data_IF_755447733655
#
_entry.id   IF_755447733655
#
_cell.length_a   1.000
_cell.length_b   1.000
_cell.length_c   1.000
_cell.angle_alpha   90.00
_cell.angle_beta   90.00
_cell.angle_gamma   90.00
#
_symmetry.space_group_name_H-M   'P 1'
#
loop_
_entity.id
_entity.type
_entity.pdbx_description
1 polymer ?
#
# COMPACT_ATOMS: atom_id res chain seq x y z
N UNK A 1 -19.95 -1.09 7.26
CA UNK A 1 -21.23 -1.71 7.47
C UNK A 1 -22.34 -2.36 5.91
N UNK A 2 -22.27 -1.17 5.28
CA UNK A 2 -22.90 -1.29 3.86
C UNK A 2 -21.62 -2.07 3.27
N UNK A 3 -20.61 -2.15 2.86
CA UNK A 3 -19.81 -2.86 1.95
C UNK A 3 -18.93 -4.12 2.28
N UNK A 4 -19.39 -4.12 3.69
CA UNK A 4 -19.22 -4.93 4.66
C UNK A 4 -20.49 -6.35 4.24
N UNK A 5 -21.60 -5.73 4.07
CA UNK A 5 -22.93 -6.33 4.00
C UNK A 5 -23.03 -6.64 2.60
N UNK A 6 -22.81 -5.88 1.36
CA UNK A 6 -22.54 -6.24 0.31
C UNK A 6 -21.56 -7.16 -0.18
N UNK A 7 -20.30 -7.69 0.58
CA UNK A 7 -19.45 -8.66 0.35
C UNK A 7 -19.90 -9.58 0.77
N UNK A 8 -20.48 -9.34 2.37
CA UNK A 8 -21.17 -10.76 3.05
C UNK A 8 -22.63 -11.17 2.68
N UNK A 9 -22.63 -10.61 1.59
CA UNK A 9 -24.44 -10.94 0.85
C UNK A 9 -24.20 -11.58 -0.53
N UNK A 10 -22.77 -10.92 -1.05
CA UNK A 10 -22.25 -11.93 -1.98
C UNK A 10 -21.74 -12.93 -1.76
N UNK A 11 -21.63 -13.83 0.14
CA UNK A 11 -21.56 -14.83 0.35
C UNK A 11 -22.24 -15.23 0.45
N UNK A 12 -23.47 -14.50 1.04
CA UNK A 12 -24.43 -15.30 1.79
C UNK A 12 -25.73 -15.20 1.19
N UNK A 13 -26.32 -15.38 -0.26
CA UNK A 13 -27.43 -15.08 -1.01
C UNK A 13 -27.58 -16.32 -1.75
N UNK A 14 -26.65 -17.53 -1.15
CA UNK A 14 -26.70 -19.06 -1.52
C UNK A 14 -26.61 -20.15 -0.66
N UNK A 15 -26.63 -19.93 0.40
CA UNK A 15 -26.89 -20.41 1.57
C UNK A 15 -28.72 -21.07 1.92
N UNK A 16 -29.36 -20.22 1.12
CA UNK A 16 -30.67 -20.32 1.53
C UNK A 16 -31.09 -20.71 0.20
N UNK A 17 -30.54 -20.99 -1.11
CA UNK A 17 -30.97 -21.20 -2.54
C UNK A 17 -30.96 -22.61 -2.47
N UNK A 18 -29.38 -23.60 -2.16
CA UNK A 18 -29.23 -24.77 -1.65
C UNK A 18 -29.57 -25.24 -0.85
N UNK A 19 -30.14 -25.23 -0.11
CA UNK A 19 -30.92 -25.68 1.21
C UNK A 19 -32.60 -25.81 0.76
N UNK A 20 -33.00 -24.82 -0.31
CA UNK A 20 -34.13 -25.04 -0.75
C UNK A 20 -34.06 -26.07 -2.04
N UNK A 21 -33.04 -26.21 -3.00
CA UNK A 21 -33.46 -27.13 -4.02
C UNK A 21 -32.87 -28.24 -3.24
N UNK A 22 -32.66 -28.75 -2.09
CA UNK A 22 -32.53 -29.80 -1.81
C UNK A 22 -33.34 -30.29 -1.28
N UNK A 23 -34.43 -29.62 -0.76
CA UNK A 23 -35.89 -29.66 0.18
C UNK A 23 -37.02 -30.02 -1.53
N UNK A 24 -36.87 -29.77 -2.15
CA UNK A 24 -37.75 -29.89 -3.17
C UNK A 24 -37.49 -31.05 -4.13
N UNK A 25 -37.11 -32.17 -3.70
CA UNK A 25 -36.74 -33.24 -4.64
C UNK A 25 -36.83 -34.96 -3.91
N UNK A 26 -37.85 -34.24 -2.78
CA UNK A 26 -38.75 -35.48 -2.37
C UNK A 26 -40.27 -35.64 -2.65
N UNK A 27 -40.68 -36.18 -3.62
CA UNK A 27 -41.97 -36.41 -3.55
C UNK A 27 -41.99 -38.10 -3.46
N UNK A 28 -43.22 -37.38 -2.09
CA UNK A 28 -43.86 -38.48 -1.66
C UNK A 28 -45.31 -38.40 -2.07
N UNK A 29 -45.41 -39.72 -2.72
CA UNK A 29 -47.20 -39.46 -3.21
C UNK A 29 -47.98 -40.31 -2.22
N UNK A 30 -48.57 -39.70 -1.20
CA UNK A 30 -50.25 -39.69 -0.29
C UNK A 30 -50.55 -38.67 0.58
N UNK A 31 -51.25 -37.81 0.40
CA UNK A 31 -52.49 -38.29 2.00
C UNK A 31 -52.96 -36.35 1.53
N UNK A 32 -53.91 -36.48 1.57
CA UNK A 32 -55.67 -35.30 1.75
C UNK A 32 -55.22 -34.57 3.08
N UNK A 33 -55.49 -33.13 2.58
CA UNK A 33 -56.67 -33.06 3.71
C UNK A 33 -56.51 -31.56 4.69
N UNK A 34 -56.98 -30.67 4.24
CA UNK A 34 -58.14 -29.52 5.55
C UNK A 34 -57.11 -28.46 6.29
N UNK A 35 -57.21 -27.26 5.31
CA UNK A 35 -58.12 -26.23 6.65
C UNK A 35 -57.24 -25.89 7.73
N UNK A 36 -57.29 -24.53 8.59
CA UNK A 36 -57.63 -24.00 9.81
C UNK A 36 -56.92 -23.10 10.66
N UNK A 37 -56.95 -21.72 10.53
CA UNK A 37 -56.75 -20.84 11.64
C UNK A 37 -56.13 -20.37 12.44
N UNK A 38 -55.94 -19.16 12.35
CA UNK A 38 -55.87 -18.27 13.46
C UNK A 38 -54.46 -18.39 14.50
N UNK A 39 -53.95 -18.15 15.34
CA UNK A 39 -54.08 -17.04 16.16
C UNK A 39 -53.41 -15.81 17.15
N UNK A 40 -53.19 -14.80 17.47
CA UNK A 40 -52.78 -13.65 18.13
C UNK A 40 -51.91 -14.04 19.32
N UNK A 41 -50.29 -13.42 19.01
CA UNK A 41 -50.58 -12.24 20.28
C UNK A 41 -49.29 -11.50 20.14
N UNK A 42 -49.31 -10.35 20.53
CA UNK A 42 -48.37 -9.08 20.66
C UNK A 42 -48.02 -9.50 22.70
N UNK A 43 -47.39 -8.63 22.46
CA UNK A 43 -46.55 -8.08 24.29
C UNK A 43 -45.34 -8.60 24.53
N UNK A 44 -44.21 -8.34 24.39
CA UNK A 44 -43.59 -7.99 25.73
C UNK A 44 -42.30 -7.24 25.52
N UNK A 45 -42.29 -6.00 25.55
CA UNK A 45 -41.28 -4.79 25.62
C UNK A 45 -41.59 -4.92 27.33
N UNK A 46 -40.09 -4.68 28.01
CA UNK A 46 -39.54 -4.26 29.30
C UNK A 46 -38.43 -5.24 29.68
N UNK A 47 -37.43 -4.80 29.59
CA UNK A 47 -36.05 -4.92 30.64
C UNK A 47 -35.06 -5.01 29.65
N UNK A 48 -34.15 -4.05 29.61
CA UNK A 48 -32.69 -4.00 28.74
C UNK A 48 -32.20 -2.17 29.07
N UNK A 49 -32.96 -1.14 29.78
CA UNK A 49 -31.93 0.15 29.75
C UNK A 49 -31.80 0.16 31.39
N UNK A 50 -30.83 -0.46 31.76
CA UNK A 50 -29.57 -0.09 32.87
C UNK A 50 -28.23 -0.20 32.76
N UNK A 51 -28.06 -0.84 31.74
CA UNK A 51 -26.62 -1.61 31.71
C UNK A 51 -25.37 -0.46 30.86
N UNK A 52 -26.14 0.31 30.13
CA UNK A 52 -25.18 0.76 29.16
C UNK A 52 -25.26 2.63 29.65
N UNK A 53 -25.65 2.88 30.89
CA UNK A 53 -24.81 4.31 31.06
C UNK A 53 -23.76 4.42 32.08
N UNK A 54 -23.25 3.04 32.52
CA UNK A 54 -22.08 3.25 33.33
C UNK A 54 -20.51 2.83 32.65
N UNK A 55 -20.63 2.19 31.40
CA UNK A 55 -19.51 2.14 30.39
C UNK A 55 -18.83 3.73 30.26
N UNK A 56 -19.88 4.77 29.59
CA UNK A 56 -19.04 5.46 29.04
C UNK A 56 -19.04 6.49 29.91
N UNK A 57 -18.39 6.41 31.19
CA UNK A 57 -17.72 7.44 31.96
C UNK A 57 -15.88 6.88 32.35
N UNK A 58 -15.68 5.53 32.15
CA UNK A 58 -14.55 5.19 31.92
C UNK A 58 -13.39 5.66 31.15
N UNK A 59 -13.81 5.78 29.67
CA UNK A 59 -12.99 6.29 28.59
C UNK A 59 -12.28 7.52 28.32
N UNK A 60 -12.41 8.62 28.85
CA UNK A 60 -12.44 9.52 28.87
C UNK A 60 -11.10 10.24 29.34
N UNK A 61 -10.62 9.72 30.36
CA UNK A 61 -9.06 9.65 30.77
C UNK A 61 -8.02 8.62 30.31
N UNK A 62 -8.14 8.63 28.89
CA UNK A 62 -6.77 7.79 28.48
C UNK A 62 -5.94 8.19 27.20
N UNK A 63 -6.55 9.61 26.77
CA UNK A 63 -6.63 10.44 25.83
C UNK A 63 -5.14 11.01 25.99
N UNK A 64 -3.82 10.84 26.57
CA UNK A 64 -2.58 11.25 26.74
C UNK A 64 -1.30 10.48 26.63
N UNK A 65 -0.67 10.87 25.88
CA UNK A 65 0.41 10.01 25.23
C UNK A 65 0.67 8.66 24.45
N UNK A 66 0.59 9.27 22.90
CA UNK A 66 1.60 7.97 22.11
C UNK A 66 2.12 9.33 20.89
N UNK A 67 3.33 10.83 21.57
CA UNK A 67 3.92 10.89 20.20
C UNK A 67 5.13 10.13 20.46
N UNK A 68 5.15 9.36 19.46
CA UNK A 68 6.76 8.58 19.61
C UNK A 68 7.28 9.06 18.08
N UNK A 69 8.31 10.20 18.72
CA UNK A 69 9.53 11.02 18.46
C UNK A 69 10.15 9.50 18.12
N UNK A 70 10.68 9.85 17.13
CA UNK A 70 12.20 8.96 16.03
C UNK A 70 13.02 10.24 16.97
N UNK A 71 13.75 9.38 18.03
CA UNK A 71 15.06 9.91 18.70
C UNK A 71 15.75 9.61 17.49
N UNK A 72 16.81 10.56 17.35
CA UNK A 72 18.04 10.18 16.77
C UNK A 72 18.76 9.82 18.03
N UNK A 73 19.74 8.52 18.26
CA UNK A 73 20.66 8.60 18.83
C UNK A 73 21.92 9.04 18.92
N UNK A 74 22.16 10.39 19.85
CA UNK A 74 23.79 10.94 20.39
C UNK A 74 23.19 11.83 21.58
N UNK A 75 23.57 10.78 22.28
CA UNK A 75 24.42 11.83 23.46
C UNK A 75 24.06 10.92 24.71
N UNK A 76 25.38 10.09 25.54
CA UNK A 76 25.16 10.43 26.92
C UNK A 76 26.77 9.56 27.30
N UNK A 77 28.06 10.38 27.38
CA UNK A 77 29.39 10.58 28.21
C UNK A 77 29.50 11.78 28.46
N UNK A 78 30.31 12.67 29.34
CA UNK A 78 30.03 12.81 30.70
C UNK A 78 30.57 14.34 30.74
N UNK A 79 29.96 15.30 32.05
CA UNK A 79 30.28 16.20 32.41
C UNK A 79 31.41 15.70 32.96
N UNK A 80 32.70 16.80 33.42
CA UNK A 80 33.31 17.24 34.67
C UNK A 80 34.18 18.46 34.22
N UNK A 81 34.50 19.44 34.39
CA UNK A 81 35.74 20.22 35.34
C UNK A 81 35.94 21.78 34.75
N UNK A 82 35.32 22.62 35.60
CA UNK A 82 35.39 24.18 35.03
C UNK A 82 37.19 24.29 35.26
N UNK A 83 37.67 25.29 34.66
CA UNK A 83 38.59 26.11 35.35
C UNK A 83 39.05 27.35 34.12
N UNK A 84 38.91 28.54 34.89
CA UNK A 84 39.35 29.39 34.51
C UNK A 84 40.72 30.08 33.30
N UNK A 85 40.23 31.40 32.00
CA UNK A 85 41.55 32.44 32.05
C UNK A 85 42.57 32.17 30.92
N UNK A 86 42.43 32.38 30.01
CA UNK A 86 43.70 33.82 30.02
C UNK A 86 43.09 34.35 28.51
N UNK A 87 43.49 35.32 28.43
CA UNK A 87 43.33 36.52 26.89
C UNK A 87 44.60 37.07 26.19
N UNK A 88 44.25 37.32 25.16
CA UNK A 88 44.74 38.50 24.28
C UNK A 88 45.87 38.08 23.35
N UNK A 89 45.80 38.58 22.22
CA UNK A 89 46.23 38.62 20.52
C UNK A 89 47.19 38.84 20.15
N UNK A 90 47.31 38.37 19.02
CA UNK A 90 47.52 39.35 17.47
C UNK A 90 47.78 38.87 15.80
N UNK A 91 46.89 38.82 15.13
CA UNK A 91 47.36 39.56 13.77
C UNK A 91 48.19 38.73 12.53
N UNK A 92 47.59 39.49 11.33
CA UNK A 92 47.90 38.14 10.02
C UNK A 92 49.17 38.26 9.45
N UNK A 93 49.72 37.68 8.32
CA UNK A 93 50.64 38.12 7.02
C UNK A 93 50.43 37.39 6.29
N UNK A 94 50.21 37.83 4.88
CA UNK A 94 49.56 37.35 3.72
C UNK A 94 50.53 36.60 3.01
N UNK A 95 50.04 36.55 1.61
CA UNK A 95 51.17 36.14 0.62
C UNK A 95 50.87 34.98 -0.74
N UNK A 96 50.30 35.06 -0.96
CA UNK A 96 50.26 33.67 -2.44
C UNK A 96 51.77 33.92 -3.19
N UNK A 97 52.10 33.31 -4.18
CA UNK A 97 51.42 32.12 -5.12
C UNK A 97 52.63 30.89 -5.34
N UNK A 98 53.08 29.84 -5.50
CA UNK A 98 53.57 29.38 -6.34
C UNK A 98 53.23 28.05 -7.05
N UNK A 99 52.54 27.73 -8.28
CA UNK A 99 52.27 26.79 -9.21
C UNK A 99 53.70 25.70 -9.06
N UNK A 100 53.84 24.33 -8.91
CA UNK A 100 54.75 23.17 -9.22
C UNK A 100 53.84 22.32 -9.56
N UNK A 101 54.18 21.56 -10.23
CA UNK A 101 53.55 20.47 -11.22
C UNK A 101 54.42 19.31 -10.36
N UNK A 102 54.20 18.41 -9.80
CA UNK A 102 55.21 16.73 -9.40
C UNK A 102 53.97 15.85 -8.52
N UNK A 103 53.96 14.70 -9.12
CA UNK A 103 53.65 13.27 -8.88
C UNK A 103 52.80 12.75 -8.29
N UNK A 104 51.58 12.27 -8.36
CA UNK A 104 51.51 10.55 -7.83
C UNK A 104 52.13 10.28 -6.55
N UNK A 105 51.73 10.62 -4.89
CA UNK A 105 52.13 9.64 -3.98
C UNK A 105 50.59 9.37 -3.57
N UNK A 106 50.84 8.03 -3.32
CA UNK A 106 49.56 7.48 -3.13
C UNK A 106 48.95 7.74 -1.76
N UNK A 107 47.57 8.23 -1.81
CA UNK A 107 47.32 8.81 -0.46
C UNK A 107 47.00 8.15 0.17
N UNK A 108 47.56 7.76 1.49
CA UNK A 108 47.24 7.16 2.95
C UNK A 108 45.50 7.67 3.05
N UNK A 109 44.87 6.31 3.44
CA UNK A 109 43.73 6.68 3.78
C UNK A 109 43.61 7.75 5.01
N UNK A 110 43.09 8.39 4.53
CA UNK A 110 42.87 9.99 6.13
C UNK A 110 42.24 9.23 6.86
N UNK A 111 42.67 9.02 8.07
CA UNK A 111 42.44 8.38 9.45
C UNK A 111 41.72 8.97 9.44
N UNK A 112 41.37 10.41 9.73
CA UNK A 112 40.62 11.24 10.03
C UNK A 112 39.01 10.80 10.47
N UNK A 113 38.53 10.34 9.47
CA UNK A 113 37.56 9.98 9.85
C UNK A 113 37.06 7.88 9.75
N UNK A 114 37.70 7.45 10.36
CA UNK A 114 37.92 6.33 10.34
C UNK A 114 36.95 5.86 11.85
N UNK A 115 36.34 6.96 12.55
CA UNK A 115 34.97 6.71 13.16
C UNK A 115 33.74 7.23 13.34
N UNK A 116 33.71 8.02 11.73
CA UNK A 116 32.81 8.20 11.36
C UNK A 116 32.13 7.00 10.98
N UNK A 117 30.33 7.12 11.43
CA UNK A 117 29.54 5.93 11.03
C UNK A 117 29.62 5.55 9.43
N UNK A 118 30.06 4.92 8.88
CA UNK A 118 30.17 5.15 7.52
C UNK A 118 28.98 4.19 7.19
N UNK A 119 27.99 4.98 6.89
CA UNK A 119 26.36 4.36 6.14
C UNK A 119 26.65 4.17 5.02
N UNK A 120 25.97 2.34 4.95
CA UNK A 120 26.05 2.26 3.30
C UNK A 120 25.42 2.60 2.58
N UNK A 121 25.56 4.08 2.32
CA UNK A 121 24.97 4.87 0.95
C UNK A 121 24.84 4.22 -0.23
N UNK A 122 26.14 4.02 -0.42
CA UNK A 122 26.36 3.25 -1.65
C UNK A 122 25.66 1.45 -2.07
N UNK A 123 25.50 0.54 -0.93
CA UNK A 123 24.90 -0.58 -1.23
C UNK A 123 23.48 0.16 -0.83
N UNK A 124 22.97 0.48 -0.47
CA UNK A 124 21.84 1.34 -0.60
C UNK A 124 21.16 1.51 -2.23
N UNK A 125 22.12 2.43 -2.83
CA UNK A 125 22.61 2.15 -4.30
C UNK A 125 22.32 1.03 -5.34
N UNK A 126 23.06 -0.07 -4.65
CA UNK A 126 23.32 -1.05 -5.44
C UNK A 126 21.72 -1.69 -5.36
N UNK A 127 21.49 -1.86 -3.62
CA UNK A 127 20.18 -2.37 -3.85
C UNK A 127 19.09 -2.40 -4.50
N UNK A 128 19.08 -0.51 -4.77
CA UNK A 128 18.21 0.23 -5.86
C UNK A 128 18.16 -0.31 -6.75
N UNK A 129 19.19 -0.59 -7.54
CA UNK A 129 20.04 -1.11 -8.85
C UNK A 129 19.64 -2.61 -8.98
N UNK A 130 19.52 -3.14 -7.78
CA UNK A 130 19.42 -4.98 -8.11
C UNK A 130 17.85 -4.80 -7.92
N UNK A 131 17.03 -3.96 -6.95
CA UNK A 131 15.59 -4.05 -7.67
C UNK A 131 14.98 -3.77 -8.60
N UNK A 132 15.54 -2.93 -8.95
CA UNK A 132 14.88 -1.88 -10.40
C UNK A 132 15.69 -3.24 -11.67
N UNK A 133 16.68 -3.43 -11.03
CA UNK A 133 17.11 -4.44 -12.83
C UNK A 133 16.24 -5.89 -12.44
N UNK A 134 16.21 -6.00 -11.42
CA UNK A 134 15.36 -7.26 -10.96
C UNK A 134 13.67 -7.55 -11.73
N UNK A 135 13.14 -6.12 -11.69
CA UNK A 135 12.05 -5.70 -12.39
C UNK A 135 11.86 -5.35 -13.25
N UNK A 136 12.57 -5.13 -14.02
CA UNK A 136 12.82 -4.77 -15.80
C UNK A 136 13.39 -6.10 -16.58
N UNK A 137 13.65 -7.34 -15.76
CA UNK A 137 14.41 -8.50 -15.75
C UNK A 137 12.94 -9.59 -15.72
N UNK A 138 12.30 -9.02 -14.77
CA UNK A 138 10.49 -9.86 -14.96
C UNK A 138 9.91 -9.13 -15.80
N UNK A 139 9.30 -8.02 -16.09
CA UNK A 139 8.68 -7.32 -17.46
C UNK A 139 9.22 -7.78 -18.97
N UNK A 140 10.75 -8.20 -19.16
CA UNK A 140 11.49 -8.60 -19.93
C UNK A 140 10.83 -9.67 -20.41
N UNK A 141 11.35 -10.85 -19.53
CA UNK A 141 10.48 -12.06 -19.28
C UNK A 141 8.82 -12.28 -19.72
N UNK A 142 8.49 -11.57 -19.42
CA UNK A 142 6.84 -11.15 -19.45
C UNK A 142 6.63 -10.62 -20.63
N UNK A 143 6.96 -10.10 -21.53
CA UNK A 143 6.54 -9.76 -22.53
C UNK A 143 7.27 -10.55 -23.82
N UNK A 144 8.42 -11.36 -23.15
CA UNK A 144 9.00 -13.01 -24.14
C UNK A 144 7.83 -13.89 -24.09
N UNK A 145 7.10 -13.89 -22.68
CA UNK A 145 5.87 -15.14 -22.64
C UNK A 145 4.66 -15.10 -23.62
N UNK A 146 4.38 -13.40 -23.52
CA UNK A 146 3.60 -13.63 -24.32
C UNK A 146 3.69 -13.18 -25.80
N UNK A 147 5.11 -13.13 -26.56
CA UNK A 147 5.71 -13.21 -27.63
C UNK A 147 5.51 -14.46 -28.42
N UNK A 148 5.85 -15.62 -26.91
CA UNK A 148 6.32 -16.67 -27.62
C UNK A 148 5.49 -17.90 -28.13
N UNK A 149 3.84 -17.61 -27.51
CA UNK A 149 2.99 -18.41 -27.63
C UNK A 149 3.65 -19.95 -26.47
N UNK A 150 4.50 -20.40 -26.35
CA UNK A 150 5.08 -21.14 -25.79
C UNK A 150 4.95 -21.60 -24.35
N UNK A 151 4.16 -22.26 -23.55
CA UNK A 151 4.00 -22.95 -21.79
C UNK A 151 4.93 -22.02 -21.85
N UNK A 152 5.23 -21.27 -20.79
CA UNK A 152 6.10 -20.44 -19.99
C UNK A 152 5.65 -21.23 -18.93
N UNK A 153 6.93 -21.78 -18.36
CA UNK A 153 6.27 -22.12 -17.18
C UNK A 153 5.76 -21.35 -15.52
N UNK A 154 4.31 -21.26 -16.05
CA UNK A 154 3.59 -20.13 -14.86
C UNK A 154 4.20 -19.84 -13.79
N UNK A 155 4.55 -20.78 -13.20
CA UNK A 155 5.64 -21.21 -11.90
C UNK A 155 7.14 -19.87 -11.61
N UNK A 156 7.58 -19.55 -13.07
CA UNK A 156 8.52 -18.05 -12.80
C UNK A 156 8.26 -16.94 -12.94
N UNK A 157 7.06 -16.95 -14.00
CA UNK A 157 6.77 -15.09 -14.61
C UNK A 157 5.51 -14.43 -13.64
N UNK A 158 4.96 -15.69 -12.93
CA UNK A 158 3.54 -15.21 -11.67
C UNK A 158 4.99 -15.28 -10.28
N UNK A 159 5.86 -15.96 -10.18
CA UNK A 159 6.56 -15.82 -9.05
C UNK A 159 6.53 -14.78 -7.87
N UNK A 160 6.21 -13.53 -8.87
CA UNK A 160 6.30 -12.14 -8.37
C UNK A 160 5.05 -11.45 -8.51
N UNK A 161 4.41 -11.77 -9.66
CA UNK A 161 3.97 -10.36 -10.22
C UNK A 161 2.54 -11.08 -10.59
N UNK A 162 1.23 -10.80 -10.56
CA UNK A 162 -0.02 -11.40 -11.32
C UNK A 162 0.22 -10.78 -12.46
N UNK A 163 -0.68 -12.04 -13.20
CA UNK A 163 -0.88 -11.59 -14.74
C UNK A 163 -1.72 -10.63 -14.76
N UNK A 164 -2.18 -9.73 -15.76
CA UNK A 164 -2.63 -8.00 -15.93
C UNK A 164 -4.29 -9.02 -16.41
N UNK A 165 -4.06 -10.07 -17.04
CA UNK A 165 -4.90 -10.41 -17.83
C UNK A 165 -6.07 -12.07 -17.04
N UNK A 166 -5.53 -12.32 -15.51
CA UNK A 166 -5.63 -12.79 -14.66
C UNK A 166 -7.60 -12.91 -14.75
N UNK A 167 -8.31 -11.76 -14.79
CA UNK A 167 -9.59 -12.08 -14.89
C UNK A 167 -10.24 -12.23 -16.00
N UNK A 168 -9.58 -12.14 -17.13
CA UNK A 168 -10.18 -12.31 -18.60
C UNK A 168 -11.09 -13.80 -18.28
N UNK A 169 -10.47 -14.93 -17.69
CA UNK A 169 -10.87 -15.97 -18.05
C UNK A 169 -11.52 -16.59 -16.88
N UNK A 170 -11.93 -15.58 -16.18
CA UNK A 170 -12.71 -15.59 -14.33
C UNK A 170 -14.43 -15.85 -14.91
N UNK A 171 -15.19 -17.24 -14.42
CA UNK A 171 -16.16 -16.95 -14.79
C UNK A 171 -17.21 -16.10 -13.97
N UNK A 172 -16.97 -15.98 -12.78
CA UNK A 172 -18.01 -15.60 -11.86
C UNK A 172 -17.29 -13.86 -11.20
N UNK A 173 -16.04 -13.44 -10.89
CA UNK A 173 -15.54 -12.54 -10.55
C UNK A 173 -14.79 -11.65 -11.76
N UNK A 174 -14.83 -10.12 -11.57
CA UNK A 174 -14.69 -9.44 -12.41
C UNK A 174 -13.85 -8.07 -11.65
N UNK A 175 -13.55 -7.45 -12.31
CA UNK A 175 -12.67 -6.02 -12.05
C UNK A 175 -13.40 -5.30 -10.93
N UNK A 176 -14.54 -4.97 -10.83
CA UNK A 176 -15.74 -4.59 -10.31
C UNK A 176 -15.69 -5.21 -8.85
N UNK A 177 -15.85 -6.85 -8.75
CA UNK A 177 -15.59 -7.25 -7.70
C UNK A 177 -14.39 -7.01 -6.46
N UNK A 178 -13.30 -7.16 -7.44
CA UNK A 178 -11.88 -6.90 -7.03
C UNK A 178 -11.56 -5.70 -6.44
N UNK A 179 -11.94 -4.47 -7.17
CA UNK A 179 -12.11 -3.32 -6.62
C UNK A 179 -13.42 -3.20 -4.90
N UNK A 180 -14.01 -3.85 -5.19
CA UNK A 180 -14.93 -3.70 -3.60
C UNK A 180 -14.26 -4.58 -2.62
N UNK A 181 -13.55 -5.66 -3.06
CA UNK A 181 -13.14 -6.53 -1.79
C UNK A 181 -11.93 -5.24 -1.42
N UNK A 182 -10.83 -4.58 -2.46
CA UNK A 182 -9.77 -3.97 -2.01
C UNK A 182 -10.28 -3.05 -1.15
N UNK A 183 -11.25 -1.92 -1.95
CA UNK A 183 -11.94 -1.11 -0.72
C UNK A 183 -12.24 -1.62 0.74
N UNK A 184 -12.75 -3.11 0.66
CA UNK A 184 -13.31 -3.32 2.00
C UNK A 184 -12.27 -3.57 2.87
N UNK A 185 -10.85 -4.29 2.02
CA UNK A 185 -9.73 -4.38 3.19
C UNK A 185 -9.24 -3.11 3.42
N UNK A 186 -9.28 -2.03 2.99
CA UNK A 186 -8.56 -0.65 3.45
C UNK A 186 -9.42 -0.44 4.67
N UNK A 187 -10.76 -0.68 4.88
CA UNK A 187 -11.54 -0.30 6.23
C UNK A 187 -10.93 -1.54 7.19
N UNK A 188 -10.76 -2.97 6.40
CA UNK A 188 -9.75 -3.73 7.55
C UNK A 188 -8.56 -3.74 8.23
N UNK A 189 -7.61 -3.24 7.34
CA UNK A 189 -6.37 -2.32 7.33
C UNK A 189 -6.72 -1.84 8.25
N UNK A 190 -7.36 -0.12 8.52
CA UNK A 190 -7.38 0.28 9.27
C UNK A 190 -7.81 -0.11 10.55
N UNK A 191 -8.87 -1.05 11.13
CA UNK A 191 -9.31 -1.36 12.11
C UNK A 191 -8.00 -2.19 12.86
N UNK A 192 -7.41 -2.85 11.73
CA UNK A 192 -6.38 -3.81 12.65
C UNK A 192 -5.39 -3.13 13.07
N UNK A 193 -5.06 -1.79 12.20
CA UNK A 193 -4.21 -0.91 12.42
C UNK A 193 -2.82 -1.02 11.85
N UNK A 194 -2.79 -1.65 10.95
CA UNK A 194 -1.36 -2.28 10.06
C UNK A 194 -0.76 -1.25 9.21
N UNK A 195 0.72 -1.62 9.27
CA UNK A 195 1.58 -0.63 8.02
C UNK A 195 1.21 -0.74 7.21
N UNK A 196 1.23 0.09 6.30
CA UNK A 196 0.98 0.22 4.91
C UNK A 196 1.67 -0.91 3.99
N UNK A 197 2.59 -1.11 4.12
CA UNK A 197 3.49 -2.47 3.62
C UNK A 197 2.56 -4.01 3.94
N UNK A 198 2.03 -3.84 4.58
CA UNK A 198 0.93 -5.15 4.71
C UNK A 198 0.03 -5.31 3.91
N UNK A 199 -0.43 -3.97 3.44
CA UNK A 199 -1.68 -3.59 3.00
C UNK A 199 -1.55 -3.32 1.02
N UNK A 200 -0.26 -3.28 1.03
CA UNK A 200 0.68 -3.66 -0.68
C UNK A 200 0.85 -5.15 -0.55
N UNK A 201 1.38 -5.33 -0.03
CA UNK A 201 1.40 -7.02 0.36
C UNK A 201 0.19 -7.53 0.51
N UNK A 202 -0.77 -7.82 0.97
CA UNK A 202 -1.67 -8.45 1.19
C UNK A 202 -2.47 -8.06 -0.01
N UNK A 203 -2.50 -7.00 -1.01
CA UNK A 203 -3.52 -6.96 -2.58
C UNK A 203 -2.34 -7.69 -3.39
N UNK A 204 -1.03 -8.16 -3.54
CA UNK A 204 -0.27 -8.22 -4.22
C UNK A 204 -0.23 -10.23 -4.09
N UNK A 205 -0.74 -10.45 -2.79
CA UNK A 205 -0.82 -12.29 -2.44
C UNK A 205 -2.27 -12.57 -2.86
N UNK A 206 -3.30 -11.81 -2.89
CA UNK A 206 -4.54 -11.80 -3.72
C UNK A 206 -4.41 -12.21 -4.86
N UNK A 207 -3.92 -11.28 -5.84
CA UNK A 207 -3.93 -10.89 -7.38
C UNK A 207 -3.20 -12.11 -8.08
N UNK A 208 -2.07 -12.27 -7.06
CA UNK A 208 -0.92 -13.41 -7.95
C UNK A 208 -2.32 -14.67 -7.56
N UNK A 209 -2.49 -15.40 -6.57
CA UNK A 209 -3.23 -16.27 -6.02
C UNK A 209 -4.17 -16.53 -6.94
N UNK A 210 -5.01 -15.73 -7.11
CA UNK A 210 -6.32 -15.37 -7.82
C UNK A 210 -5.56 -15.81 -9.82
N UNK A 211 -4.45 -15.42 -10.02
CA UNK A 211 -3.66 -15.51 -11.39
C UNK A 211 -3.11 -16.72 -11.13
N UNK A 212 -3.07 -17.35 -9.85
CA UNK A 212 -2.72 -18.70 -10.34
C UNK A 212 -3.67 -19.81 -10.36
N UNK A 213 -5.00 -19.65 -9.41
CA UNK A 213 -6.02 -20.63 -9.60
C UNK A 213 -6.65 -19.81 -10.84
N UNK A 214 -6.53 -19.16 -11.23
CA UNK A 214 -7.32 -19.10 -13.06
C UNK A 214 -6.20 -19.00 -14.14
N UNK A 215 -5.72 -20.31 -13.82
CA UNK A 215 -4.58 -20.30 -15.58
C UNK A 215 -5.37 -21.02 -16.42
N UNK A 216 -5.07 -20.33 -17.78
CA UNK A 216 -5.53 -21.26 -18.96
C UNK A 216 -5.34 -22.24 -19.05
N UNK A 217 -4.39 -23.22 -18.41
CA UNK A 217 -4.45 -24.79 -18.86
C UNK A 217 -5.55 -25.47 -18.24
N UNK A 218 -6.14 -25.50 -17.06
CA UNK A 218 -7.31 -25.61 -16.32
C UNK A 218 -8.18 -24.98 -16.11
N UNK A 219 -9.22 -25.03 -17.25
CA UNK A 219 -10.36 -23.92 -17.07
C UNK A 219 -11.27 -24.05 -16.00
N UNK A 220 -10.71 -25.48 -15.35
CA UNK A 220 -12.47 -25.98 -14.41
C UNK A 220 -11.47 -25.80 -12.83
N UNK A 221 -10.69 -25.36 -12.56
CA UNK A 221 -9.88 -24.41 -11.30
C UNK A 221 -10.16 -23.16 -11.75
N UNK A 222 -10.88 -22.45 -10.58
CA UNK A 222 -11.27 -21.31 -10.33
C UNK A 222 -11.49 -20.80 -8.85
N UNK A 223 -11.56 -19.43 -8.72
CA UNK A 223 -12.15 -19.01 -7.05
C UNK A 223 -13.72 -19.04 -7.30
N UNK A 224 -14.61 -19.49 -6.56
CA UNK A 224 -15.75 -19.17 -6.71
C UNK A 224 -16.27 -17.33 -5.90
N UNK A 225 -16.84 -16.59 -6.58
CA UNK A 225 -17.10 -15.32 -6.19
C UNK A 225 -17.42 -15.45 -4.25
N UNK A 226 -18.32 -16.57 -3.85
CA UNK A 226 -18.39 -16.96 -2.53
C UNK A 226 -17.49 -16.77 -1.55
N UNK A 227 -16.28 -17.53 -2.01
CA UNK A 227 -14.66 -17.36 -1.57
C UNK A 227 -13.76 -16.27 -1.68
N UNK A 228 -14.50 -15.31 -2.74
CA UNK A 228 -13.39 -13.88 -2.71
C UNK A 228 -12.86 -13.29 -1.41
N UNK A 229 -14.02 -12.78 -0.50
CA UNK A 229 -13.57 -12.37 0.52
C UNK A 229 -12.79 -13.46 1.59
N UNK A 230 -13.33 -14.31 1.89
CA UNK A 230 -12.09 -15.61 2.56
C UNK A 230 -10.61 -15.06 1.98
N UNK A 231 -10.49 -15.39 0.69
CA UNK A 231 -9.02 -15.12 0.19
C UNK A 231 -8.52 -13.85 0.50
N UNK A 232 -8.86 -12.65 0.80
CA UNK A 232 -8.46 -11.37 0.97
C UNK A 232 -8.42 -11.60 2.28
N UNK A 233 -9.14 -11.63 3.65
CA UNK A 233 -8.98 -12.51 4.08
C UNK A 233 -7.87 -12.88 4.71
N UNK A 234 -7.71 -13.89 4.42
CA UNK A 234 -6.22 -15.13 4.74
C UNK A 234 -5.32 -14.13 4.09
N UNK A 235 -5.31 -13.56 2.79
CA UNK A 235 -4.12 -12.85 1.97
C UNK A 235 -3.52 -11.39 3.55
N UNK A 236 -4.38 -10.97 3.89
CA UNK A 236 -4.23 -9.84 4.80
C UNK A 236 -3.62 -10.34 6.04
N UNK A 237 -4.12 -11.90 6.74
CA UNK A 237 -3.60 -12.24 8.04
C UNK A 237 -2.04 -13.41 7.46
N UNK A 238 -2.03 -13.02 6.11
CA UNK A 238 -0.63 -13.53 5.72
C UNK A 238 0.11 -12.40 5.70
N UNK A 239 0.03 -11.39 5.08
CA UNK A 239 1.12 -10.42 4.52
C UNK A 239 1.07 -9.79 6.10
N UNK A 240 -0.09 -9.86 7.32
CA UNK A 240 0.70 -9.23 8.87
C UNK A 240 1.11 -9.88 9.26
N UNK A 241 1.37 -11.42 9.11
CA UNK A 241 2.41 -12.43 9.51
C UNK A 241 3.06 -11.99 9.09
N UNK A 242 3.98 -12.01 8.08
CA UNK A 242 5.26 -10.96 6.97
C UNK A 242 5.42 -10.30 8.12
N UNK A 243 4.89 -8.97 7.58
CA UNK A 243 5.24 -7.71 7.97
C UNK A 243 5.03 -6.95 9.42
N UNK A 244 4.38 -7.70 10.07
CA UNK A 244 3.97 -6.97 11.65
C UNK A 244 4.78 -7.67 12.79
N UNK A 245 5.12 -6.98 13.85
CA UNK A 245 5.20 -7.88 15.08
C UNK A 245 4.61 -8.60 15.59
N UNK A 246 3.15 -7.62 15.84
CA UNK A 246 2.08 -8.44 15.80
C UNK A 246 0.98 -8.44 15.32
N UNK A 247 0.35 -9.85 14.39
CA UNK A 247 -0.14 -9.80 13.14
C UNK A 247 -1.96 -10.08 14.18
N UNK A 248 -2.88 -9.65 13.58
CA UNK A 248 -4.09 -10.28 13.84
C UNK A 248 -4.23 -11.90 13.97
N UNK A 249 -4.87 -12.25 15.09
CA UNK A 249 -5.49 -13.40 15.20
C UNK A 249 -6.33 -14.38 14.47
N UNK A 250 -5.83 -15.42 14.14
CA UNK A 250 -7.67 -16.15 13.71
C UNK A 250 -8.72 -15.73 13.87
N UNK A 251 -8.78 -15.75 14.89
CA UNK A 251 -10.27 -15.65 15.82
C UNK A 251 -10.31 -13.75 15.70
N UNK A 252 -9.57 -13.29 14.80
CA UNK A 252 -10.36 -11.93 14.75
C UNK A 252 -10.60 -11.85 13.71
N UNK A 253 -10.11 -12.76 12.58
CA UNK A 253 -10.50 -12.78 10.95
C UNK A 253 -11.83 -13.54 10.78
N UNK A 254 -11.99 -14.75 11.77
CA UNK A 254 -12.89 -14.88 12.44
C UNK A 254 -14.40 -13.59 12.29
N UNK A 255 -14.28 -13.05 13.02
CA UNK A 255 -15.14 -11.55 13.79
C UNK A 255 -14.96 -11.21 12.67
N UNK A 256 -14.01 -10.10 12.08
CA UNK A 256 -14.20 -9.15 11.23
C UNK A 256 -15.22 -9.72 10.22
N UNK A 257 -14.65 -11.14 9.47
CA UNK A 257 -15.93 -11.66 8.69
C UNK A 257 -17.33 -11.99 8.84
N UNK A 258 -17.65 -11.47 10.17
CA UNK A 258 -19.17 -11.95 10.84
C UNK A 258 -19.68 -13.04 11.03
N UNK A 259 -18.35 -14.03 11.22
CA UNK A 259 -18.34 -15.50 11.37
C UNK A 259 -18.55 -16.26 9.98
N UNK A 260 -19.10 -15.29 9.19
CA UNK A 260 -19.23 -16.23 7.24
C UNK A 260 -18.05 -17.34 7.37
N UNK A 261 -17.17 -17.51 8.03
CA UNK A 261 -16.28 -18.43 7.49
C UNK A 261 -15.72 -19.12 9.02
N UNK A 262 -15.45 -20.16 8.76
CA UNK A 262 -14.75 -21.09 10.28
C UNK A 262 -13.17 -20.90 10.37
N UNK A 263 -13.01 -20.98 11.91
CA UNK A 263 -11.49 -21.02 11.77
C UNK A 263 -10.39 -22.34 11.06
N UNK A 264 -11.14 -23.18 10.70
CA UNK A 264 -10.32 -24.08 9.79
C UNK A 264 -10.46 -23.59 8.62
N UNK A 265 -11.71 -22.93 8.06
CA UNK A 265 -11.47 -22.57 6.65
C UNK A 265 -10.87 -21.41 6.19
N UNK A 266 -10.07 -20.47 7.52
CA UNK A 266 -9.43 -19.33 7.47
C UNK A 266 -8.40 -19.89 7.37
N UNK A 267 -7.91 -21.22 8.07
CA UNK A 267 -6.61 -22.34 8.07
C UNK A 267 -6.09 -22.63 6.76
N UNK A 268 -7.23 -23.33 6.32
CA UNK A 268 -7.40 -23.96 4.86
C UNK A 268 -7.26 -23.21 3.72
N UNK A 269 -7.53 -21.88 3.78
CA UNK A 269 -7.23 -20.60 2.33
C UNK A 269 -5.46 -20.62 2.91
N UNK A 270 -5.47 -19.99 4.13
CA UNK A 270 -4.26 -19.36 3.99
C UNK A 270 -3.15 -20.90 3.53
N UNK A 271 -3.09 -21.93 3.77
CA UNK A 271 -2.30 -23.05 3.47
C UNK A 271 -2.38 -22.99 1.89
N UNK A 272 -3.37 -22.74 1.47
CA UNK A 272 -3.50 -22.71 -0.33
C UNK A 272 -3.09 -21.78 -0.95
N UNK A 273 -2.87 -20.29 -0.39
CA UNK A 273 -2.48 -19.26 -0.78
C UNK A 273 -0.83 -20.01 -0.92
N UNK A 274 -0.77 -20.12 0.61
CA UNK A 274 0.61 -20.28 0.81
C UNK A 274 1.72 -21.59 -0.60
N UNK A 275 0.34 -22.35 -0.68
CA UNK A 275 1.19 -23.57 -1.24
C UNK A 275 1.11 -22.71 -2.85
N UNK A 276 -0.15 -22.81 -3.53
CA UNK A 276 0.11 -21.66 -4.54
C UNK A 276 1.09 -21.46 -5.60
N UNK A 277 1.33 -20.04 -4.09
CA UNK A 277 2.93 -19.05 -4.35
C UNK A 277 4.03 -19.61 -4.09
N UNK A 278 3.86 -21.15 -3.48
CA UNK A 278 5.30 -21.79 -3.53
C UNK A 278 6.23 -21.01 -2.32
N UNK A 279 5.04 -20.46 -1.29
CA UNK A 279 6.02 -19.58 -0.41
C UNK A 279 6.65 -18.24 -0.43
N UNK A 280 6.63 -17.93 -1.52
CA UNK A 280 7.57 -16.62 -2.32
C UNK A 280 6.41 -15.71 -1.54
N UNK A 281 6.36 -15.53 -0.71
CA UNK A 281 6.00 -13.99 -0.16
C UNK A 281 6.62 -12.77 -0.16
N UNK A 282 8.36 -12.62 -0.30
CA UNK A 282 9.33 -11.62 -0.23
C UNK A 282 9.13 -11.21 -1.86
N UNK A 283 8.31 -10.19 -2.17
CA UNK A 283 7.68 -9.78 -2.99
C UNK A 283 8.32 -7.68 -3.50
N UNK A 284 8.43 -7.58 -4.66
CA UNK A 284 8.57 -5.85 -4.47
C UNK A 284 7.41 -5.61 -4.60
N UNK A 285 7.11 -4.45 -3.19
CA UNK A 285 6.07 -3.70 -3.74
C UNK A 285 6.46 -2.22 -4.16
N UNK A 286 5.14 -1.15 -3.97
CA UNK A 286 5.21 0.18 -4.71
C UNK A 286 5.76 1.45 -3.52
N UNK A 287 5.74 0.18 -2.37
CA UNK A 287 6.17 0.97 -1.30
C UNK A 287 7.67 1.55 -0.57
N UNK A 288 8.63 0.54 -0.95
CA UNK A 288 9.81 1.10 -0.77
C UNK A 288 10.76 1.60 -1.78
N UNK A 289 9.98 1.48 -2.97
CA UNK A 289 10.56 3.07 -4.13
C UNK A 289 9.53 4.39 -3.93
N UNK A 290 8.56 4.58 -3.29
CA UNK A 290 8.83 5.64 -3.06
C UNK A 290 9.09 6.09 -1.62
N UNK A 291 9.63 4.98 -0.60
CA UNK A 291 10.45 5.49 0.36
C UNK A 291 12.16 6.49 0.24
N UNK A 292 12.24 5.13 -0.90
CA UNK A 292 13.60 5.94 -1.65
C UNK A 292 12.95 7.37 -2.10
N UNK A 293 11.83 7.66 -3.20
CA UNK A 293 11.89 8.80 -3.66
C UNK A 293 11.98 10.07 -2.46
N UNK A 294 10.98 9.70 -1.20
CA UNK A 294 11.11 10.27 -0.47
C UNK A 294 12.27 11.20 0.49
N UNK A 295 13.23 9.88 0.48
CA UNK A 295 14.70 10.15 1.26
C UNK A 295 15.07 11.29 0.33
N UNK A 296 14.93 11.05 -1.05
CA UNK A 296 15.56 12.24 -2.02
C UNK A 296 15.24 13.62 -1.91
N UNK A 297 13.74 13.87 -1.57
CA UNK A 297 12.62 14.58 -1.81
C UNK A 297 13.39 15.44 -0.11
N UNK A 298 13.31 14.55 0.94
CA UNK A 298 13.73 15.22 2.27
C UNK A 298 15.37 15.99 2.32
N UNK A 299 15.72 15.44 1.40
CA UNK A 299 16.78 16.22 1.35
C UNK A 299 17.43 17.13 0.09
N UNK A 300 16.16 17.42 -0.63
CA UNK A 300 16.37 18.15 -1.66
C UNK A 300 15.33 18.99 -1.54
N UNK A 301 15.67 20.63 -2.56
CA UNK A 301 14.84 21.99 -2.53
C UNK A 301 13.97 21.68 -3.77
N UNK A 302 13.25 20.71 -3.41
CA UNK A 302 12.44 20.04 -4.76
C UNK A 302 11.50 21.11 -5.66
N UNK A 303 10.84 22.37 -4.33
CA UNK A 303 9.93 23.40 -5.00
C UNK A 303 11.05 24.49 -5.49
N UNK A 304 12.65 24.34 -4.73
CA UNK A 304 13.41 25.71 -5.93
C UNK A 304 12.82 27.13 -4.81
N UNK A 305 11.70 26.95 -4.27
CA UNK A 305 10.89 28.06 -3.73
C UNK A 305 11.62 29.04 -2.15
N UNK A 306 13.00 28.12 -1.75
CA UNK A 306 13.77 28.92 -0.87
C UNK A 306 12.32 29.19 0.38
N UNK A 307 12.04 27.97 0.86
CA UNK A 307 11.21 27.51 1.95
C UNK A 307 11.42 27.61 3.74
N UNK A 308 11.34 27.90 4.39
CA UNK A 308 11.75 27.62 5.63
C UNK A 308 12.18 26.43 6.00
N UNK A 309 12.62 25.88 7.35
CA UNK A 309 12.66 24.67 7.18
C UNK A 309 11.66 23.60 7.65
N UNK A 310 10.16 24.51 8.17
CA UNK A 310 9.32 23.99 8.67
C UNK A 310 8.27 23.94 7.98
N UNK A 311 8.05 24.76 6.69
CA UNK A 311 7.15 24.55 5.91
C UNK A 311 7.83 23.29 4.93
N UNK A 312 9.22 23.64 4.46
CA UNK A 312 9.41 22.29 4.22
C UNK A 312 9.21 20.96 4.53
N UNK A 313 9.32 21.08 5.73
CA UNK A 313 8.84 19.51 6.79
C UNK A 313 7.36 19.39 6.54
N UNK A 314 6.25 20.27 6.27
CA UNK A 314 5.36 20.59 6.39
C UNK A 314 4.79 20.07 4.39
N UNK A 315 5.42 20.62 3.83
CA UNK A 315 5.60 20.31 2.25
C UNK A 315 6.12 18.59 1.90
N UNK A 316 6.46 18.33 2.53
CA UNK A 316 6.91 16.83 2.52
C UNK A 316 6.31 16.39 3.03
N UNK A 317 5.31 16.24 4.23
CA UNK A 317 4.70 15.64 4.38
C UNK A 317 3.36 15.33 3.98
N UNK A 318 2.79 16.55 3.22
CA UNK A 318 1.72 16.12 2.36
C UNK A 318 1.99 15.40 1.03
N UNK A 319 3.65 15.84 0.76
CA UNK A 319 3.82 14.78 -0.58
C UNK A 319 3.35 13.44 0.11
N UNK A 320 4.19 12.87 1.00
CA UNK A 320 4.11 11.36 1.30
C UNK A 320 2.58 10.92 1.57
N UNK A 321 1.82 11.71 2.28
CA UNK A 321 0.60 11.55 2.10
C UNK A 321 -0.17 11.68 1.04
N UNK A 322 -0.01 12.11 0.16
CA UNK A 322 -0.64 12.33 -1.33
C UNK A 322 -0.05 11.11 -2.19
N UNK A 323 1.43 10.62 -2.33
CA UNK A 323 2.19 9.92 -2.81
C UNK A 323 0.98 8.71 -2.61
N UNK A 324 1.13 8.08 -1.07
CA UNK A 324 0.17 6.80 -0.76
C UNK A 324 -1.11 6.67 -0.89
N UNK A 325 -1.89 8.01 -1.00
CA UNK A 325 -3.35 8.41 -1.63
C UNK A 325 -3.39 7.77 -3.37
N UNK A 326 -2.45 7.87 -3.83
CA UNK A 326 -2.58 7.35 -5.10
C UNK A 326 -1.95 5.65 -5.42
N UNK A 327 -0.76 5.74 -4.61
CA UNK A 327 -0.35 4.50 -4.63
C UNK A 327 -1.33 3.64 -4.49
N UNK A 328 -2.77 3.88 -2.89
CA UNK A 328 -3.52 3.27 -2.47
C UNK A 328 -5.10 2.80 -3.44
N UNK A 329 -4.92 3.96 -4.44
CA UNK A 329 -5.85 4.08 -5.72
C UNK A 329 -5.43 3.25 -6.45
N UNK A 330 -4.24 3.17 -6.75
CA UNK A 330 -4.16 2.16 -7.91
C UNK A 330 -4.00 0.68 -7.43
N UNK A 331 -3.91 0.37 -6.33
CA UNK A 331 -4.63 -0.76 -5.23
C UNK A 331 -5.77 -1.42 -5.66
N UNK A 332 -6.73 -0.53 -5.90
CA UNK A 332 -8.06 -0.70 -6.05
C UNK A 332 -8.50 -1.29 -7.70
N UNK A 333 -7.73 -0.04 -8.83
CA UNK A 333 -7.80 -0.15 -10.12
C UNK A 333 -7.05 -1.88 -10.97
N UNK A 334 -7.66 -2.21 -11.44
CA UNK A 334 -6.99 -3.88 -11.77
C UNK A 334 -5.84 -3.89 -13.33
N UNK A 335 -6.56 -2.13 -13.83
CA UNK A 335 -5.35 -1.87 -14.64
C UNK A 335 -4.49 -1.41 -14.41
N UNK A 336 -3.61 -0.84 -13.31
CA UNK A 336 -2.70 -1.08 -12.84
C UNK A 336 -1.69 -2.10 -12.89
N UNK A 337 -1.78 -3.26 -12.87
CA UNK A 337 -1.77 -4.57 -12.53
C UNK A 337 -0.33 -5.06 -13.79
N UNK A 338 -0.47 -4.23 -15.21
CA UNK A 338 0.04 -3.77 -16.13
C UNK A 338 1.29 -2.59 -15.87
N UNK A 339 1.33 -2.02 -15.13
CA UNK A 339 2.31 -1.15 -14.66
C UNK A 339 3.37 -1.91 -13.33
N UNK A 340 4.59 -1.76 -13.24
CA UNK A 340 5.44 -1.96 -12.14
C UNK A 340 5.98 -2.01 -10.81
N UNK A 341 5.73 -2.24 -9.54
CA UNK A 341 5.92 -1.42 -8.45
C UNK A 341 6.00 -0.09 -8.80
N UNK A 342 7.93 0.23 -8.93
CA UNK A 342 8.24 1.27 -9.02
C UNK A 342 8.04 2.61 -10.20
N UNK A 343 7.10 2.06 -11.16
CA UNK A 343 6.18 2.59 -11.78
C UNK A 343 5.12 3.17 -11.22
N UNK A 344 4.36 2.48 -10.38
CA UNK A 344 3.38 2.57 -9.49
C UNK A 344 3.63 3.80 -8.73
N UNK A 345 5.02 3.59 -7.94
CA UNK A 345 5.42 4.20 -6.59
C UNK A 345 5.87 5.73 -7.22
N UNK A 346 6.63 5.78 -8.56
CA UNK A 346 7.21 7.26 -9.03
C UNK A 346 6.23 7.76 -9.63
N UNK A 347 5.01 6.99 -10.42
CA UNK A 347 3.67 7.81 -10.88
C UNK A 347 3.11 8.79 -10.10
N UNK A 348 2.97 8.18 -8.59
CA UNK A 348 2.39 8.42 -7.33
C UNK A 348 3.06 9.52 -7.01
N UNK A 349 4.51 9.60 -6.73
CA UNK A 349 5.52 10.48 -6.28
C UNK A 349 5.34 11.69 -6.71
N UNK A 350 4.97 11.80 -8.17
CA UNK A 350 5.11 12.47 -9.37
C UNK A 350 3.50 13.27 -9.08
N UNK A 351 2.57 12.81 -9.45
CA UNK A 351 1.08 13.29 -8.97
C UNK A 351 1.06 14.02 -7.75
N UNK A 352 1.78 13.35 -6.60
CA UNK A 352 1.86 13.71 -5.24
C UNK A 352 2.45 15.25 -5.46
N UNK A 353 3.35 15.35 -6.30
CA UNK A 353 4.12 16.99 -6.47
C UNK A 353 3.44 17.61 -7.46
N UNK A 354 2.70 17.28 -8.48
CA UNK A 354 1.57 18.27 -9.40
C UNK A 354 0.59 18.74 -8.78
N UNK A 355 0.35 17.89 -7.66
CA UNK A 355 -0.83 18.41 -6.44
C UNK A 355 -0.11 19.06 -5.60
N UNK A 356 0.51 19.67 -4.76
CA UNK A 356 1.45 20.14 -4.37
C UNK A 356 1.84 21.82 -4.77
N UNK A 357 2.05 21.41 -6.03
CA UNK A 357 2.37 22.80 -6.77
C UNK A 357 1.13 23.29 -7.00
N UNK A 358 0.22 22.37 -7.76
CA UNK A 358 -1.19 23.35 -8.30
C UNK A 358 -1.89 24.13 -6.76
N UNK A 359 -1.67 23.24 -5.40
CA UNK A 359 -2.10 24.08 -4.31
C UNK A 359 -1.32 25.46 -4.28
N UNK A 360 -0.19 25.20 -4.38
CA UNK A 360 0.66 26.34 -4.03
C UNK A 360 0.55 27.52 -5.57
N UNK A 361 0.20 27.03 -6.29
CA UNK A 361 -0.23 28.09 -7.66
C UNK A 361 0.92 28.34 -8.04
N UNK A 362 2.35 27.14 -7.70
CA UNK A 362 3.53 27.92 -8.72
C UNK A 362 3.16 27.74 -10.54
N UNK A 363 4.15 28.62 -10.86
CA UNK A 363 4.08 28.79 -12.05
C UNK A 363 4.66 27.58 -13.01
N UNK A 364 3.75 27.50 -14.06
CA UNK A 364 3.73 26.00 -14.68
C UNK A 364 5.45 26.31 -15.86
N UNK A 365 5.72 27.15 -16.11
CA UNK A 365 6.93 27.84 -16.55
C UNK A 365 8.65 27.73 -15.24
N UNK A 366 7.77 27.02 -14.23
CA UNK A 366 9.01 27.06 -13.51
C UNK A 366 10.39 26.29 -13.98
N UNK A 367 11.94 27.00 -13.60
CA UNK A 367 12.73 26.64 -13.84
C UNK A 367 13.24 25.04 -13.27
N UNK A 368 12.55 24.49 -12.50
CA UNK A 368 12.67 23.71 -11.53
C UNK A 368 11.79 22.30 -12.42
N UNK A 369 12.16 21.65 -13.01
CA UNK A 369 11.32 20.30 -13.32
C UNK A 369 10.37 19.24 -12.50
N UNK A 370 9.42 18.89 -11.88
CA UNK A 370 8.29 18.94 -11.56
C UNK A 370 9.30 17.13 -10.94
N UNK A 371 10.08 16.30 -11.77
CA UNK A 371 10.94 15.30 -11.74
C UNK A 371 12.31 16.12 -11.58
N UNK A 372 12.75 16.26 -10.52
CA UNK A 372 13.90 16.69 -10.49
C UNK A 372 15.23 15.85 -10.34
N UNK A 373 15.93 16.35 -11.34
CA UNK A 373 17.95 15.65 -11.54
C UNK A 373 17.81 14.78 -10.67
N UNK A 374 17.93 15.21 -9.08
CA UNK A 374 18.04 14.14 -8.12
C UNK A 374 16.91 13.26 -7.93
N UNK A 375 15.80 13.20 -8.27
CA UNK A 375 14.99 11.93 -8.32
C UNK A 375 15.25 11.04 -9.71
N UNK A 376 15.70 11.57 -10.78
CA UNK A 376 15.90 10.95 -11.92
C UNK A 376 17.29 10.25 -11.61
N UNK A 377 18.20 11.00 -10.70
CA UNK A 377 19.77 10.17 -10.74
C UNK A 377 19.47 8.92 -9.63
N UNK A 378 18.62 8.84 -8.45
CA UNK A 378 18.47 7.89 -7.51
C UNK A 378 17.26 7.51 -7.75
N UNK A 379 16.24 7.54 -8.64
CA UNK A 379 14.86 6.21 -8.75
C UNK A 379 15.57 6.12 -10.47
N UNK A 380 16.55 6.37 -10.88
CA UNK A 380 17.26 5.52 -12.27
C UNK A 380 15.77 5.50 -13.07
N UNK A 381 14.84 6.53 -12.80
CA UNK A 381 13.52 6.58 -14.02
C UNK A 381 13.50 7.84 -14.30
N UNK A 382 12.69 7.99 -15.67
CA UNK A 382 12.52 9.33 -16.12
C UNK A 382 11.07 9.18 -16.10
N UNK A 383 10.51 10.62 -16.77
CA UNK A 383 9.03 11.07 -16.66
C UNK A 383 8.37 9.56 -17.95
N UNK A 384 9.12 9.75 -19.25
CA UNK A 384 8.23 9.13 -19.92
C UNK A 384 7.66 7.77 -19.90
N UNK A 385 9.08 7.20 -18.95
CA UNK A 385 9.01 5.57 -18.26
C UNK A 385 7.63 4.92 -17.71
N UNK A 386 7.32 6.18 -16.72
CA UNK A 386 5.77 5.85 -16.11
C UNK A 386 4.75 6.64 -16.37
N UNK A 387 4.62 8.00 -17.63
CA UNK A 387 3.76 8.35 -17.51
C UNK A 387 2.16 8.00 -17.64
N UNK A 388 2.49 6.98 -18.19
CA UNK A 388 1.35 6.00 -19.06
C UNK A 388 0.43 5.37 -17.60
N UNK A 389 1.24 5.54 -16.87
CA UNK A 389 1.00 4.68 -14.68
C UNK A 389 0.17 6.03 -14.44
N UNK A 390 0.62 7.14 -14.48
CA UNK A 390 0.58 8.45 -13.70
C UNK A 390 -0.94 8.74 -14.27
N UNK A 391 -1.32 8.12 -15.72
CA UNK A 391 -2.55 9.22 -16.81
C UNK A 391 -3.87 8.05 -16.02
N UNK A 392 -3.12 6.71 -16.19
CA UNK A 392 -4.27 5.68 -15.49
C UNK A 392 -4.60 5.95 -13.71
N UNK A 393 -3.51 6.15 -12.85
CA UNK A 393 -3.61 6.30 -11.59
C UNK A 393 -4.92 7.57 -11.58
N UNK A 394 -4.28 8.48 -12.39
CA UNK A 394 -5.56 10.18 -12.08
C UNK A 394 -6.80 10.20 -12.81
N UNK A 395 -7.00 9.00 -13.96
CA UNK A 395 -8.36 8.86 -14.63
C UNK A 395 -8.88 7.99 -13.16
N UNK A 396 -8.41 7.36 -12.70
CA UNK A 396 -9.15 6.09 -11.75
C UNK A 396 -9.15 7.11 -10.57
N UNK A 397 -8.78 8.19 -10.06
CA UNK A 397 -8.61 9.11 -8.94
C UNK A 397 -10.11 9.90 -9.35
N UNK A 398 -9.93 10.26 -10.67
CA UNK A 398 -11.30 11.23 -11.33
C UNK A 398 -12.52 10.46 -11.49
N UNK A 399 -12.23 8.83 -11.43
CA UNK A 399 -13.91 8.58 -11.58
C UNK A 399 -14.00 7.61 -10.07
N UNK A 400 -13.08 7.35 -9.34
CA UNK A 400 -13.69 7.04 -8.04
C UNK A 400 -15.13 7.64 -7.28
N UNK A 401 -14.58 9.61 -7.10
CA UNK A 401 -15.60 9.73 -6.64
C UNK A 401 -17.55 9.72 -6.99
N UNK A 402 -17.68 9.07 -8.91
CA UNK A 402 -18.45 8.57 -9.14
C UNK A 402 -19.18 7.60 -8.70
N UNK A 403 -18.26 6.50 -7.83
CA UNK A 403 -19.07 5.26 -7.14
C UNK A 403 -18.90 5.03 -5.54
N UNK A 404 -19.56 4.12 -4.70
CA UNK A 404 -20.02 4.07 -3.57
C UNK A 404 -18.65 3.65 -3.27
N UNK A 405 -17.36 3.00 -3.45
CA UNK A 405 -16.58 2.80 -2.87
C UNK A 405 -15.06 3.70 -2.70
N UNK A 406 -15.37 4.13 -1.30
CA UNK A 406 -14.84 5.65 -1.12
C UNK A 406 -13.65 4.98 -0.18
N UNK A 407 -13.56 4.23 0.16
CA UNK A 407 -12.30 3.87 1.28
C UNK A 407 -11.08 4.86 1.84
N UNK A 408 -10.60 4.62 0.60
CA UNK A 408 -9.50 5.58 0.50
C UNK A 408 -9.93 6.77 0.69
N UNK A 409 -10.30 7.69 -0.14
CA UNK A 409 -10.79 8.80 0.02
C UNK A 409 -11.46 9.34 1.00
N UNK A 410 -11.86 8.16 1.90
CA UNK A 410 -12.55 8.70 3.35
C UNK A 410 -11.42 8.27 4.51
N UNK A 411 -10.70 7.41 4.41
CA UNK A 411 -9.20 7.28 4.87
C UNK A 411 -8.08 8.87 4.87
N UNK A 412 -7.63 9.36 3.84
CA UNK A 412 -7.31 10.47 3.45
C UNK A 412 -8.01 11.60 3.37
N UNK A 413 -9.28 11.93 3.94
CA UNK A 413 -10.56 12.65 4.38
C UNK A 413 -10.17 13.38 5.90
N UNK A 414 -9.06 12.01 6.76
CA UNK A 414 -8.41 12.65 7.91
C UNK A 414 -7.42 13.88 8.02
N UNK A 415 -8.06 14.44 8.97
CA UNK A 415 -6.77 15.48 9.61
C UNK A 415 -5.10 14.63 9.93
N UNK A 416 -5.48 13.60 10.51
CA UNK A 416 -4.09 13.13 10.39
C UNK A 416 -3.29 12.99 9.28
N UNK A 417 -3.98 13.01 8.01
CA UNK A 417 -3.47 12.08 6.73
C UNK A 417 -3.39 14.18 5.97
N UNK A 418 -3.61 15.28 6.68
CA UNK A 418 -3.55 16.63 6.14
C UNK A 418 -4.84 16.70 5.02
N UNK A 419 -5.93 15.69 5.46
CA UNK A 419 -7.37 15.99 3.99
C UNK A 419 -6.55 15.91 2.62
N UNK A 420 -5.67 15.13 2.15
CA UNK A 420 -5.34 15.30 0.96
C UNK A 420 -6.33 14.63 0.17
N UNK A 421 -7.71 14.24 0.26
CA UNK A 421 -8.45 13.67 -0.32
C UNK A 421 -9.80 15.20 -1.22
N UNK A 422 -9.47 15.71 -0.30
CA UNK A 422 -10.14 17.38 -0.24
C UNK A 422 -9.26 18.54 -1.28
N UNK A 423 -8.21 18.04 -1.52
CA UNK A 423 -6.92 18.89 -2.20
C UNK A 423 -7.36 19.05 -3.91
N UNK A 424 -7.17 20.30 -4.19
CA UNK A 424 -7.63 20.00 -6.04
C UNK A 424 -6.30 18.92 -6.88
N UNK A 425 -6.98 18.40 -7.71
CA UNK A 425 -6.28 17.36 -8.11
C UNK A 425 -5.76 17.81 -9.55
N UNK A 426 -4.32 17.70 -10.25
CA UNK A 426 -4.00 18.01 -11.42
C UNK A 426 -5.41 17.66 -12.91
N UNK A 427 -5.78 18.81 -13.29
CA UNK A 427 -6.75 18.04 -14.63
C UNK A 427 -5.78 17.32 -15.96
N UNK A 428 -4.74 17.43 -15.72
CA UNK A 428 -4.01 16.65 -16.97
C UNK A 428 -2.30 16.98 -16.64
N UNK A 429 -1.67 15.82 -17.33
CA UNK A 429 -0.45 15.76 -17.19
C UNK A 429 0.12 17.01 -17.72
N UNK A 430 1.11 17.86 -17.30
CA UNK A 430 2.12 18.46 -18.33
C UNK A 430 2.93 17.82 -19.60
N UNK A 431 2.53 18.57 -20.66
CA UNK A 431 3.33 18.24 -21.54
C UNK A 431 4.93 18.04 -21.13
N UNK A 432 5.51 17.41 -21.80
CA UNK A 432 6.67 16.93 -21.38
C UNK A 432 8.15 17.70 -22.60
#
# INVERSE_FOLDING_TARGET
MAALREVSNLASNLGADIKQRQQTSRIDPNNNGFSGASFLNQDSLHRGSQQEQQLSQRLTAASSFSAVTSHSIHSFMARRGESESHAQPRRPHAIAPFRTSRAFSGSSPDTRHAHEPTYCADLIGDITDMFVERERQAVARFNEGNASNEPVNASTLYAYYASPQYLQHQPEINEKMRMILVDWLIDVHLKFKLHAETMYLAVNLIDRYLSCANNKVDRNTFVPRARLQLVGVCAMLLAAKYEEIWPPEVKECVHISANTYTREEIIQMERSICTALSFRLTVPTPFPFASRAWTVLEGDDFLGIGTDEEQRRHYFALVRHATSFFMEHALLDYKCLQFTPSQIAHASVFLALLMLRTKLDLPKTSTFPVWTDALRYYTKSEVQEFRGCAEVILDYVNYVPTTKYQAVRRKYNSSRYMEISKMLMPNELPAL
#
